data_IF_344433284772
#
_entry.id   IF_344433284772
#
_cell.length_a   1.000
_cell.length_b   1.000
_cell.length_c   1.000
_cell.angle_alpha   90.00
_cell.angle_beta   90.00
_cell.angle_gamma   90.00
#
_symmetry.space_group_name_H-M   'P 1'
#
loop_
_entity.id
_entity.type
_entity.pdbx_description
1 polymer ?
#
# COMPACT_ATOMS: atom_id res chain seq x y z
N UNK A 1 -34.77 -16.28 -29.42
CA UNK A 1 -33.40 -16.96 -28.07
C UNK A 1 -31.76 -16.43 -28.90
N UNK A 2 -32.29 -14.83 -29.64
CA UNK A 2 -30.91 -14.60 -30.06
C UNK A 2 -30.49 -12.95 -29.88
N UNK A 3 -31.82 -12.33 -29.41
CA UNK A 3 -32.39 -11.32 -28.87
C UNK A 3 -31.97 -11.10 -27.70
N UNK A 4 -31.40 -11.53 -26.80
CA UNK A 4 -31.07 -11.29 -25.66
C UNK A 4 -29.33 -10.48 -25.20
N UNK A 5 -28.59 -11.14 -26.18
CA UNK A 5 -27.21 -11.04 -26.50
C UNK A 5 -26.76 -9.77 -26.68
N UNK A 6 -27.57 -8.62 -27.67
CA UNK A 6 -27.74 -7.15 -28.30
C UNK A 6 -27.60 -6.36 -26.96
N UNK A 7 -28.30 -6.29 -26.42
CA UNK A 7 -28.91 -4.99 -25.47
C UNK A 7 -27.46 -4.95 -24.47
N UNK A 8 -26.70 -5.73 -24.45
CA UNK A 8 -26.10 -5.78 -22.73
C UNK A 8 -24.81 -5.59 -23.09
N UNK A 9 -24.03 -5.41 -24.89
CA UNK A 9 -22.62 -4.39 -25.01
C UNK A 9 -22.90 -2.98 -25.00
N UNK A 10 -23.53 -2.30 -25.03
CA UNK A 10 -24.19 -1.43 -24.50
C UNK A 10 -23.74 -0.30 -23.07
N UNK A 11 -24.45 -1.74 -22.26
CA UNK A 11 -24.42 -1.44 -20.75
C UNK A 11 -23.12 -1.88 -20.42
N UNK A 12 -22.66 -2.95 -20.55
CA UNK A 12 -20.98 -3.32 -20.62
C UNK A 12 -19.92 -2.19 -20.61
N UNK A 13 -20.38 -1.42 -21.66
CA UNK A 13 -18.91 -0.42 -22.06
C UNK A 13 -19.26 0.89 -21.25
N UNK A 14 -20.38 1.48 -20.56
CA UNK A 14 -20.93 2.53 -19.51
C UNK A 14 -20.20 2.11 -18.63
N UNK A 15 -20.23 0.83 -18.11
CA UNK A 15 -19.75 0.36 -16.80
C UNK A 15 -17.69 0.48 -16.67
N UNK A 16 -17.35 -0.44 -18.05
CA UNK A 16 -16.31 -0.14 -18.41
C UNK A 16 -15.41 1.31 -18.40
N UNK A 17 -16.22 2.40 -18.36
CA UNK A 17 -15.79 3.68 -18.45
C UNK A 17 -14.25 4.13 -17.26
N UNK A 18 -13.19 4.93 -17.86
CA UNK A 18 -12.54 5.22 -17.15
C UNK A 18 -13.54 6.26 -16.12
N UNK A 19 -14.39 7.13 -16.14
CA UNK A 19 -14.91 7.82 -15.38
C UNK A 19 -15.73 6.89 -14.31
N UNK A 20 -15.96 5.77 -14.47
CA UNK A 20 -16.59 4.86 -13.25
C UNK A 20 -15.66 4.25 -12.41
N UNK A 21 -13.78 4.50 -13.04
CA UNK A 21 -13.33 3.70 -11.67
C UNK A 21 -13.38 3.58 -10.52
N UNK A 22 -14.26 2.84 -9.59
CA UNK A 22 -13.98 3.44 -8.20
C UNK A 22 -13.33 2.66 -7.89
N UNK A 23 -12.75 2.08 -8.32
CA UNK A 23 -11.40 1.10 -7.24
C UNK A 23 -10.31 1.25 -8.26
N UNK A 24 -8.65 1.05 -7.67
CA UNK A 24 -7.53 0.76 -8.41
C UNK A 24 -6.68 0.40 -6.96
N UNK A 25 -6.15 -0.73 -7.74
CA UNK A 25 -4.87 -1.37 -6.59
C UNK A 25 -3.96 -0.14 -6.89
N UNK A 26 -3.34 0.10 -5.29
CA UNK A 26 -2.19 1.03 -5.34
C UNK A 26 -1.33 1.03 -6.17
N UNK A 27 -0.48 1.79 -6.60
CA UNK A 27 0.84 1.79 -7.50
C UNK A 27 1.70 0.87 -6.49
N UNK A 28 2.20 1.26 -5.47
CA UNK A 28 3.09 0.89 -4.17
C UNK A 28 3.17 -0.59 -3.78
N UNK A 29 1.78 -1.04 -4.18
CA UNK A 29 1.53 -2.64 -3.86
C UNK A 29 1.74 -3.76 -4.79
N UNK A 30 2.75 -4.56 -4.22
CA UNK A 30 3.47 -5.76 -4.93
C UNK A 30 2.30 -6.38 -5.90
N UNK A 31 2.65 -7.28 -6.57
CA UNK A 31 2.04 -8.56 -7.05
C UNK A 31 2.42 -9.54 -6.53
N UNK A 32 2.29 -9.84 -5.05
CA UNK A 32 2.50 -10.70 -4.18
C UNK A 32 1.11 -11.16 -3.44
N UNK A 33 1.05 -12.97 -4.32
CA UNK A 33 -0.08 -13.47 -2.86
C UNK A 33 -0.28 -12.87 -1.54
N UNK A 34 -1.52 -12.69 -1.05
CA UNK A 34 -1.54 -11.97 0.35
C UNK A 34 -1.85 -13.49 1.04
N UNK A 35 -0.88 -13.53 2.29
CA UNK A 35 -0.53 -14.72 2.93
C UNK A 35 -2.12 -14.54 4.00
N UNK A 36 -2.79 -13.69 4.28
CA UNK A 36 -3.67 -13.37 5.30
C UNK A 36 -4.82 -14.25 4.72
N UNK A 37 -5.68 -14.79 6.05
CA UNK A 37 -7.04 -15.29 5.83
C UNK A 37 -7.87 -14.21 4.84
N UNK A 38 -9.01 -15.04 4.05
CA UNK A 38 -10.07 -14.92 4.05
C UNK A 38 -10.95 -13.46 4.71
N UNK A 39 -11.30 -12.65 5.03
CA UNK A 39 -11.85 -11.48 5.72
C UNK A 39 -10.82 -11.03 6.57
N UNK A 40 -9.06 -11.36 6.40
CA UNK A 40 -8.72 -10.41 7.38
C UNK A 40 -8.58 -8.63 6.78
N UNK A 41 -8.40 -8.10 8.15
CA UNK A 41 -8.24 -6.42 8.00
C UNK A 41 -6.89 -6.35 7.95
N UNK A 42 -5.80 -6.89 7.63
CA UNK A 42 -4.42 -6.58 7.31
C UNK A 42 -4.26 -6.35 6.01
N UNK A 43 -4.92 -6.44 5.12
CA UNK A 43 -4.85 -6.88 3.55
C UNK A 43 -5.82 -5.53 3.23
N UNK A 44 -6.49 -5.24 4.10
CA UNK A 44 -6.92 -3.60 3.67
C UNK A 44 -6.80 -2.45 4.56
N UNK A 45 -5.92 -2.59 6.02
CA UNK A 45 -5.02 -1.41 6.46
C UNK A 45 -3.97 -1.63 5.43
N UNK A 46 -3.32 -2.28 4.96
CA UNK A 46 -1.70 -2.29 4.16
C UNK A 46 -2.47 -2.11 2.92
N UNK A 47 -3.16 -1.71 1.91
CA UNK A 47 -3.93 -1.21 1.31
C UNK A 47 -4.17 0.16 1.21
N UNK A 48 -4.75 0.70 2.65
CA UNK A 48 -4.90 1.95 2.87
C UNK A 48 -3.63 2.73 2.69
N UNK A 49 -2.65 1.84 3.93
CA UNK A 49 -1.63 2.71 4.39
C UNK A 49 -0.93 2.51 2.82
N UNK A 50 -0.57 2.25 2.27
CA UNK A 50 -0.30 2.18 0.58
C UNK A 50 -0.48 3.69 -0.01
N UNK A 51 -1.86 3.88 0.17
CA UNK A 51 -2.86 4.70 -0.56
C UNK A 51 -2.21 6.13 0.34
N UNK A 52 -2.17 5.92 1.20
CA UNK A 52 -1.87 7.54 2.18
C UNK A 52 0.12 7.54 1.80
N UNK A 53 0.95 6.69 1.57
CA UNK A 53 1.98 6.97 1.21
C UNK A 53 1.86 7.56 -0.14
N UNK A 54 1.43 6.63 -1.31
CA UNK A 54 1.32 7.26 -2.25
C UNK A 54 0.68 9.27 -2.69
N UNK A 55 -0.50 9.26 -2.02
CA UNK A 55 -0.88 10.37 -1.81
C UNK A 55 -0.26 11.44 -1.71
N UNK A 56 0.72 11.28 -0.07
CA UNK A 56 2.13 11.93 0.24
C UNK A 56 2.82 12.09 -0.48
N UNK A 57 3.59 10.98 -1.27
CA UNK A 57 4.84 11.34 -2.45
C UNK A 57 5.71 11.10 -1.36
N UNK A 58 5.61 9.37 -0.79
CA UNK A 58 6.47 9.57 0.37
C UNK A 58 7.37 7.91 -0.19
N UNK A 59 7.01 7.44 -1.18
CA UNK A 59 7.50 5.76 -1.48
C UNK A 59 8.87 5.85 -1.15
N UNK A 60 9.78 6.34 -1.73
CA UNK A 60 11.35 6.79 -1.63
C UNK A 60 11.91 6.97 -0.30
N UNK A 61 10.93 7.55 0.64
CA UNK A 61 11.26 8.00 1.79
C UNK A 61 10.96 7.36 3.18
N UNK A 62 9.53 6.45 3.02
CA UNK A 62 8.94 5.55 3.45
C UNK A 62 9.95 4.96 4.26
N UNK A 63 10.44 4.27 5.72
CA UNK A 63 10.94 2.83 6.37
C UNK A 63 9.64 2.82 7.30
N UNK A 64 9.28 1.25 6.85
CA UNK A 64 8.13 0.71 7.84
C UNK A 64 8.87 -0.24 8.33
N UNK A 65 8.64 -0.05 9.77
CA UNK A 65 8.83 -1.11 11.18
C UNK A 65 7.76 -2.04 11.44
N UNK A 66 8.20 -3.48 10.79
CA UNK A 66 7.52 -4.45 10.65
C UNK A 66 7.48 -5.38 12.35
N UNK A 67 6.20 -5.74 12.88
CA UNK A 67 6.32 -6.40 14.13
C UNK A 67 6.31 -8.07 13.84
N UNK A 68 6.82 -8.74 14.97
CA UNK A 68 6.30 -10.27 14.52
C UNK A 68 4.86 -10.41 15.51
N UNK A 69 4.35 -11.26 14.29
CA UNK A 69 2.59 -11.50 14.10
C UNK A 69 2.58 -11.40 12.47
N UNK A 70 0.85 -11.83 12.26
CA UNK A 70 0.36 -11.30 11.05
C UNK A 70 0.93 -10.47 10.17
N UNK A 71 0.99 -9.76 10.82
CA UNK A 71 1.37 -7.72 10.25
C UNK A 71 2.60 -8.20 9.50
N UNK A 72 3.45 -8.84 10.03
CA UNK A 72 4.73 -9.70 9.95
C UNK A 72 4.65 -9.37 7.80
N UNK A 73 4.23 -9.45 7.28
CA UNK A 73 3.88 -9.34 5.54
C UNK A 73 3.81 -8.62 5.00
N UNK A 74 3.74 -7.47 5.97
CA UNK A 74 3.68 -5.87 4.94
C UNK A 74 5.29 -5.59 4.17
N UNK A 75 6.01 -6.42 4.99
CA UNK A 75 7.24 -5.87 3.60
C UNK A 75 7.16 -6.73 2.48
N UNK A 76 6.35 -7.54 2.14
CA UNK A 76 6.16 -8.08 0.94
C UNK A 76 5.46 -7.48 0.37
N UNK A 77 4.23 -6.69 0.64
CA UNK A 77 3.26 -6.25 -0.30
C UNK A 77 3.46 -4.71 -0.30
N UNK A 78 3.96 -4.08 0.09
CA UNK A 78 4.51 -2.57 0.20
C UNK A 78 5.93 -2.52 -0.31
N UNK A 79 5.78 -1.76 -1.06
CA UNK A 79 7.47 -1.43 -2.05
C UNK A 79 7.55 0.16 -1.22
N UNK A 80 8.39 -0.20 0.00
CA UNK A 80 9.05 0.66 0.98
C UNK A 80 10.19 0.02 1.40
N UNK A 81 10.88 0.76 2.20
CA UNK A 81 12.11 0.37 2.54
C UNK A 81 11.64 -0.49 4.08
N UNK A 82 12.31 -1.71 4.55
CA UNK A 82 11.46 -2.35 5.75
C UNK A 82 12.52 -2.66 6.58
N UNK A 83 12.39 -2.52 7.93
CA UNK A 83 13.04 -3.27 9.08
C UNK A 83 12.10 -4.13 10.15
N UNK A 84 12.43 -5.34 10.20
CA UNK A 84 11.58 -6.22 11.31
C UNK A 84 12.09 -5.88 12.66
N UNK A 85 11.25 -6.08 13.32
CA UNK A 85 11.86 -5.55 15.34
C UNK A 85 11.15 -6.84 15.79
N UNK A 86 11.88 -6.94 16.91
CA UNK A 86 11.62 -8.04 17.69
C UNK A 86 10.16 -7.66 18.13
N UNK A 87 9.11 -8.83 19.07
CA UNK A 87 8.11 -8.59 19.61
C UNK A 87 8.34 -7.36 20.88
N UNK A 88 7.28 -6.62 20.34
CA UNK A 88 6.77 -5.11 21.17
C UNK A 88 7.98 -4.66 21.32
N UNK A 89 8.88 -4.53 19.90
CA UNK A 89 9.79 -3.49 19.99
C UNK A 89 10.20 -2.64 18.62
N UNK A 90 9.00 -2.86 18.09
CA UNK A 90 8.84 -2.14 16.69
C UNK A 90 8.62 -0.31 16.86
N UNK A 91 8.32 0.04 17.76
CA UNK A 91 8.17 1.34 18.28
C UNK A 91 9.77 2.40 18.76
N UNK A 92 10.35 1.23 19.64
CA UNK A 92 11.98 1.58 19.45
C UNK A 92 13.47 1.47 18.85
N UNK A 93 12.76 0.26 17.90
CA UNK A 93 13.24 0.57 16.53
C UNK A 93 12.97 1.43 15.68
N UNK A 94 11.82 2.12 15.51
CA UNK A 94 11.72 3.12 14.73
C UNK A 94 12.18 4.51 15.27
N UNK A 95 12.03 4.67 16.47
CA UNK A 95 12.63 5.53 17.05
C UNK A 95 14.42 6.03 16.94
N UNK A 96 14.45 4.81 16.69
CA UNK A 96 16.48 4.49 16.29
C UNK A 96 16.43 5.04 14.81
N UNK A 97 16.00 4.52 14.08
CA UNK A 97 16.03 4.72 12.68
C UNK A 97 15.59 6.50 12.29
N UNK A 98 15.08 6.97 13.03
CA UNK A 98 14.64 8.18 12.83
C UNK A 98 15.68 8.85 13.59
N UNK A 99 16.24 9.06 14.43
CA UNK A 99 17.72 9.40 15.06
C UNK A 99 18.51 9.65 14.30
N UNK A 100 19.35 8.23 13.89
CA UNK A 100 20.37 7.90 12.93
C UNK A 100 20.17 8.56 11.30
N UNK A 101 19.01 8.16 10.92
CA UNK A 101 18.37 8.53 9.46
C UNK A 101 17.20 9.90 9.46
N UNK A 102 17.77 10.67 9.58
CA UNK A 102 16.64 11.84 10.16
C UNK A 102 16.31 12.61 8.91
N UNK A 103 17.17 12.52 7.43
CA UNK A 103 16.31 13.05 6.53
C UNK A 103 15.74 12.42 5.53
N UNK A 104 14.82 11.37 6.14
CA UNK A 104 14.08 10.32 5.49
C UNK A 104 12.48 11.21 5.91
N UNK A 105 12.28 11.56 7.14
CA UNK A 105 11.29 12.73 6.69
C UNK A 105 11.27 13.91 7.16
N UNK A 106 12.13 15.00 6.77
CA UNK A 106 12.46 16.02 6.75
C UNK A 106 11.94 16.94 5.23
N UNK A 107 10.88 17.45 5.08
CA UNK A 107 9.77 17.91 4.08
C UNK A 107 10.88 19.21 3.29
N UNK A 108 11.99 19.80 4.24
CA UNK A 108 11.96 21.01 4.06
C UNK A 108 13.50 20.39 2.45
N UNK A 109 14.33 19.48 1.99
CA UNK A 109 15.22 19.28 1.85
C UNK A 109 14.97 18.54 0.36
N UNK A 110 13.78 18.23 -0.63
CA UNK A 110 13.53 17.80 -1.72
C UNK A 110 12.69 19.37 -2.32
N UNK A 111 13.26 20.12 -2.33
CA UNK A 111 13.10 21.40 -3.28
C UNK A 111 14.30 22.14 -3.33
N UNK A 112 15.34 21.78 -3.17
CA UNK A 112 16.89 22.01 -3.63
C UNK A 112 17.79 21.02 -4.13
N UNK A 113 17.11 20.25 -4.63
CA UNK A 113 17.92 19.45 -5.78
C UNK A 113 17.20 18.91 -7.13
#
# INVERSE_FOLDING_TARGET
MEDIKKNDMSATQDIISPENLVYKKPTLMNDTPMHYCPGCSHGVVHKLVAEVIEEMQMEEKAVGVCPVGCAVFAYRYLDIDWQEAAHGRAPAVATGIKRVWPDRRNSHQARMA
#
